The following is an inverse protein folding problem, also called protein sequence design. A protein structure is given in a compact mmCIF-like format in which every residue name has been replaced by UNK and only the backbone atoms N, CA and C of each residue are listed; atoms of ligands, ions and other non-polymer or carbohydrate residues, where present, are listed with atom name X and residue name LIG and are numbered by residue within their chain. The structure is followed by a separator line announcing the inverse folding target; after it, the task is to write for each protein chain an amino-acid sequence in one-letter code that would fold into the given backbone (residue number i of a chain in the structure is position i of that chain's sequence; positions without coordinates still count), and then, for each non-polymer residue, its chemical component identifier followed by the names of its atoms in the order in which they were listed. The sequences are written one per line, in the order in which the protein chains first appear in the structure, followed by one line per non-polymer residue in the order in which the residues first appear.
data_IF_120865058341
#
_entry.id   IF_120865058341
#
_cell.length_a   1.000
_cell.length_b   1.000
_cell.length_c   1.000
_cell.angle_alpha   90.00
_cell.angle_beta   90.00
_cell.angle_gamma   90.00
#
_symmetry.space_group_name_H-M   'P 1'
#
loop_
_entity.id
_entity.type
_entity.pdbx_description
1 polymer ?
#
# COMPACT_ATOMS: atom_id res chain seq x y z
N UNK A 1 -5.59 21.01 12.02
CA UNK A 1 -5.25 21.67 10.01
C UNK A 1 -6.56 20.78 9.74
N UNK A 2 -7.45 21.80 9.37
CA UNK A 2 -8.67 21.58 8.43
C UNK A 2 -8.68 21.02 7.08
N UNK A 3 -9.53 20.52 6.74
CA UNK A 3 -9.70 19.88 5.18
C UNK A 3 -9.22 21.42 4.13
N UNK A 4 -10.24 22.56 4.90
CA UNK A 4 -9.76 23.49 3.93
C UNK A 4 -8.15 24.50 4.25
N UNK A 5 -7.45 24.44 5.37
CA UNK A 5 -6.20 24.08 5.43
C UNK A 5 -5.42 23.33 4.19
N UNK A 6 -5.37 22.19 4.11
CA UNK A 6 -4.97 21.24 3.66
C UNK A 6 -5.20 21.64 2.02
N UNK A 7 -6.10 21.88 1.79
CA UNK A 7 -6.59 22.05 0.36
C UNK A 7 -5.80 23.50 -0.13
N UNK A 8 -5.29 24.37 1.19
CA UNK A 8 -5.21 25.51 0.54
C UNK A 8 -3.43 25.58 0.49
N UNK A 9 -2.62 24.43 1.42
CA UNK A 9 -1.35 23.89 1.29
C UNK A 9 -1.27 22.99 0.06
N UNK A 10 -1.90 22.53 -0.45
CA UNK A 10 -1.81 21.72 -1.31
C UNK A 10 -2.14 21.89 -3.01
N UNK A 11 -3.50 22.73 -2.53
CA UNK A 11 -4.08 23.68 -3.97
C UNK A 11 -3.82 24.21 -4.88
N UNK A 12 -2.12 24.84 -4.80
CA UNK A 12 -1.92 25.54 -6.18
C UNK A 12 -1.25 25.21 -7.13
N UNK A 13 -0.95 24.07 -7.17
CA UNK A 13 -0.19 23.45 -8.38
C UNK A 13 -0.90 22.52 -9.05
N UNK A 14 -1.26 23.27 -10.33
CA UNK A 14 -2.03 22.46 -11.75
C UNK A 14 -1.96 21.20 -11.97
N UNK A 15 -0.82 20.98 -11.76
CA UNK A 15 0.32 19.76 -12.19
C UNK A 15 0.12 18.62 -11.65
N UNK A 16 -0.43 18.64 -9.78
CA UNK A 16 -0.11 17.44 -9.24
C UNK A 16 -1.81 17.09 -9.31
N UNK A 17 -1.51 15.82 -9.05
CA UNK A 17 -3.17 14.31 -8.65
C UNK A 17 -3.10 14.62 -7.35
N UNK A 18 -4.75 15.10 -7.24
CA UNK A 18 -5.20 15.51 -6.06
C UNK A 18 -6.67 14.50 -5.82
N UNK A 19 -6.96 13.66 -5.22
CA UNK A 19 -8.07 12.43 -5.27
C UNK A 19 -8.65 12.89 -3.48
N UNK A 20 -10.28 12.50 -3.75
CA UNK A 20 -10.65 12.48 -2.24
C UNK A 20 -11.41 11.16 -2.22
N UNK A 21 -11.49 10.22 -1.47
CA UNK A 21 -11.47 8.96 -0.96
C UNK A 21 -11.98 8.36 0.35
N UNK A 22 -12.11 7.47 0.62
CA UNK A 22 -12.38 6.77 1.50
C UNK A 22 -11.64 5.63 2.41
N UNK A 23 -11.27 5.48 3.72
CA UNK A 23 -10.84 4.61 4.13
C UNK A 23 -11.80 3.70 4.50
N UNK A 24 -11.42 2.23 4.80
CA UNK A 24 -12.16 1.36 5.33
C UNK A 24 -12.59 1.54 7.03
N UNK A 25 -11.69 1.97 7.53
CA UNK A 25 -11.84 2.97 8.89
C UNK A 25 -12.98 3.95 8.60
N UNK A 26 -13.22 4.52 7.93
CA UNK A 26 -14.35 5.31 7.61
C UNK A 26 -14.00 6.60 7.33
N UNK A 27 -12.52 7.33 7.15
CA UNK A 27 -11.77 8.48 7.54
C UNK A 27 -12.37 8.81 5.78
N UNK A 28 -12.06 10.64 5.89
CA UNK A 28 -12.38 10.99 4.47
C UNK A 28 -9.94 10.65 4.46
N UNK A 29 -10.25 10.70 2.32
CA UNK A 29 -8.75 10.26 2.78
C UNK A 29 -8.14 11.60 1.16
N UNK A 30 -7.56 12.16 1.50
CA UNK A 30 -6.62 13.16 0.67
C UNK A 30 -5.69 12.47 -0.15
N UNK A 31 -5.51 11.79 -0.99
CA UNK A 31 -4.36 11.17 -1.66
C UNK A 31 -4.04 11.92 -2.58
N UNK A 32 -2.29 12.89 -2.28
CA UNK A 32 -1.90 13.47 -3.41
C UNK A 32 -0.76 13.13 -3.66
N UNK A 33 -0.10 13.58 -5.53
CA UNK A 33 0.65 13.23 -6.08
C UNK A 33 1.53 14.66 -6.26
N UNK A 34 2.47 14.65 -6.02
CA UNK A 34 2.92 15.66 -6.66
C UNK A 34 3.47 15.68 -8.04
N UNK A 35 3.13 16.38 -8.92
CA UNK A 35 3.58 16.88 -10.42
C UNK A 35 3.11 15.42 -11.33
N UNK A 36 2.35 14.17 -10.76
CA UNK A 36 1.20 13.37 -11.43
C UNK A 36 0.68 13.78 -12.60
N UNK A 37 0.34 15.33 -12.77
CA UNK A 37 -0.08 15.24 -13.67
C UNK A 37 0.50 16.19 -15.34
N UNK A 38 2.10 16.67 -14.81
CA UNK A 38 3.09 17.39 -15.30
C UNK A 38 3.59 16.40 -16.81
N UNK A 39 3.10 16.65 -17.70
CA UNK A 39 3.04 16.35 -19.13
C UNK A 39 4.87 15.95 -19.54
N UNK A 40 5.66 17.20 -18.70
CA UNK A 40 6.91 17.45 -19.17
C UNK A 40 8.24 16.28 -17.90
N UNK A 41 7.34 15.43 -17.12
CA UNK A 41 8.01 14.47 -16.17
C UNK A 41 7.85 13.13 -16.65
N UNK A 42 9.09 12.74 -16.50
CA UNK A 42 8.63 11.43 -16.24
C UNK A 42 7.61 10.13 -15.77
N UNK A 43 7.51 9.34 -15.97
CA UNK A 43 7.31 8.23 -15.40
C UNK A 43 7.38 7.83 -14.17
N UNK A 44 8.16 7.99 -13.93
CA UNK A 44 8.59 7.42 -12.38
C UNK A 44 8.84 9.03 -11.65
N UNK A 45 8.79 10.15 -12.27
CA UNK A 45 9.09 11.22 -11.54
C UNK A 45 7.74 11.75 -10.65
N UNK A 46 6.76 11.00 -11.50
CA UNK A 46 4.98 11.51 -11.55
C UNK A 46 4.98 9.95 -10.10
N UNK A 47 5.75 9.64 -9.46
CA UNK A 47 5.74 8.80 -7.77
C UNK A 47 6.24 9.11 -7.00
N UNK A 48 7.87 9.94 -7.58
CA UNK A 48 8.61 10.55 -6.38
C UNK A 48 8.28 11.33 -5.33
N UNK A 49 6.87 11.82 -4.81
CA UNK A 49 5.97 11.87 -3.82
C UNK A 49 4.69 11.79 -3.92
N UNK A 50 4.36 11.10 -3.04
CA UNK A 50 3.02 10.78 -2.29
C UNK A 50 2.65 10.27 -1.01
N UNK A 51 1.42 11.30 -0.71
CA UNK A 51 1.29 11.29 0.41
C UNK A 51 -0.53 11.10 0.38
N UNK A 52 -0.85 10.40 1.90
CA UNK A 52 -2.42 9.92 1.89
C UNK A 52 -2.54 11.31 3.36
N UNK A 53 -3.65 12.04 3.32
CA UNK A 53 -4.10 12.93 4.64
C UNK A 53 -5.05 12.07 4.98
N UNK A 54 -5.28 11.90 5.91
CA UNK A 54 -6.44 11.26 6.53
C UNK A 54 -7.35 12.43 7.16
N UNK A 55 -8.81 12.25 7.40
CA UNK A 55 -9.78 13.56 7.65
C UNK A 55 -10.70 12.58 9.00
N UNK A 56 -10.92 13.53 10.20
CA UNK A 56 -12.34 13.16 10.59
C UNK A 56 -12.74 14.48 11.53
N UNK A 57 -14.39 14.17 10.35
CA UNK A 57 -15.04 15.80 10.73
C UNK A 57 -13.89 16.57 10.71
N UNK A 58 -13.39 16.80 9.23
CA UNK A 58 -12.90 17.89 8.82
C UNK A 58 -11.55 18.16 8.85
N UNK A 59 -11.19 17.38 9.63
CA UNK A 59 -10.02 17.67 11.05
C UNK A 59 -8.77 16.74 10.74
N UNK A 60 -7.26 16.70 10.51
CA UNK A 60 -6.25 16.21 9.71
C UNK A 60 -6.05 15.06 11.07
N UNK A 61 -6.64 14.02 11.04
CA UNK A 61 -6.38 12.78 12.61
C UNK A 61 -4.78 12.10 11.72
N UNK A 62 -3.77 12.11 10.72
CA UNK A 62 -3.07 11.14 10.46
C UNK A 62 -2.59 11.67 8.92
N UNK A 63 -0.98 11.29 8.44
CA UNK A 63 -0.63 11.66 7.32
C UNK A 63 -0.14 10.05 7.33
N UNK A 64 0.17 9.71 5.99
CA UNK A 64 1.81 8.59 5.40
C UNK A 64 1.90 9.40 4.62
N UNK A 65 3.04 8.82 4.02
CA UNK A 65 3.71 9.12 2.70
C UNK A 65 5.31 8.69 2.45
N UNK A 66 5.10 8.40 1.19
CA UNK A 66 6.67 8.06 0.70
C UNK A 66 7.69 8.81 -0.38
N UNK A 67 7.33 10.25 0.30
CA UNK A 67 8.53 11.42 -0.25
C UNK A 67 9.55 11.10 0.17
N UNK A 68 10.87 11.47 -0.56
CA UNK A 68 11.98 11.64 -0.41
C UNK A 68 12.32 12.55 -0.29
N UNK A 69 11.40 13.58 0.50
CA UNK A 69 11.39 14.67 1.25
C UNK A 69 11.22 14.80 2.42
N UNK A 70 10.14 14.08 2.95
CA UNK A 70 9.61 14.04 4.21
C UNK A 70 10.72 13.82 4.65
N UNK A 71 10.40 14.91 6.25
CA UNK A 71 10.99 15.09 7.25
C UNK A 71 9.94 15.62 8.44
N UNK A 72 10.03 14.36 9.62
CA UNK A 72 9.14 14.93 10.56
C UNK A 72 10.09 15.55 11.94
N UNK A 73 9.64 16.76 12.22
CA UNK A 73 10.75 17.07 13.01
C UNK A 73 12.33 17.23 13.39
N UNK A 74 12.99 16.66 12.39
CA UNK A 74 14.22 16.58 12.77
C UNK A 74 14.21 15.61 13.52
N UNK A 75 13.54 14.13 13.61
CA UNK A 75 13.73 13.06 14.65
C UNK A 75 13.68 11.88 13.15
N UNK A 76 12.94 12.11 12.15
CA UNK A 76 12.89 10.90 11.45
C UNK A 76 12.76 11.66 9.74
N UNK A 77 14.06 11.19 9.12
CA UNK A 77 13.05 11.52 7.57
C UNK A 77 13.32 10.31 6.91
N UNK A 78 12.94 10.22 5.27
CA UNK A 78 13.31 9.53 4.15
C UNK A 78 14.78 9.32 4.30
N UNK A 79 14.60 7.72 4.72
CA UNK A 79 16.31 7.32 4.01
C UNK A 79 17.18 7.28 5.54
N UNK A 80 16.54 7.81 6.60
CA UNK A 80 17.25 7.49 7.89
C UNK A 80 17.34 5.75 8.36
N UNK A 81 19.05 5.57 8.67
CA UNK A 81 18.81 4.04 9.08
C UNK A 81 18.13 3.94 10.49
N UNK A 82 17.65 2.39 9.93
CA UNK A 82 16.75 1.53 11.12
C UNK A 82 17.52 1.57 12.42
N UNK A 83 19.25 1.84 12.43
CA UNK A 83 19.97 1.61 13.92
C UNK A 83 20.10 2.65 14.28
N UNK A 84 19.52 4.01 13.52
CA UNK A 84 19.76 5.32 14.39
C UNK A 84 18.62 5.50 14.97
N UNK A 85 17.01 4.95 14.88
CA UNK A 85 15.78 4.94 15.18
C UNK A 85 16.42 4.19 16.19
N UNK A 86 16.80 3.12 16.18
CA UNK A 86 16.72 2.25 17.79
C UNK A 86 17.41 2.83 18.64
N UNK A 87 18.56 4.01 18.44
CA UNK A 87 19.58 4.51 19.29
C UNK A 87 18.88 5.72 19.76
N UNK A 88 17.82 6.33 19.03
CA UNK A 88 17.15 7.64 19.25
C UNK A 88 15.83 6.83 20.10
N UNK A 89 15.66 5.79 21.04
CA UNK A 89 14.66 5.21 21.52
C UNK A 89 13.55 5.13 20.87
N UNK A 90 13.91 5.05 19.30
CA UNK A 90 12.23 4.03 18.49
C UNK A 90 12.13 2.12 19.30
N UNK A 91 11.07 2.19 19.25
CA UNK A 91 10.86 0.10 19.31
C UNK A 91 10.74 0.04 18.19
N UNK A 92 10.78 -1.31 18.06
CA UNK A 92 10.02 -2.51 16.86
C UNK A 92 8.57 -2.19 17.11
N UNK A 93 7.85 -2.52 16.06
CA UNK A 93 6.41 -2.66 15.76
C UNK A 93 6.14 -4.07 15.44
N UNK A 94 5.78 -5.40 16.55
CA UNK A 94 5.89 -6.57 16.03
C UNK A 94 5.45 -7.32 15.43
N UNK A 95 4.38 -6.58 14.88
CA UNK A 95 3.12 -6.51 13.64
C UNK A 95 3.42 -5.95 12.33
N UNK A 96 4.98 -5.74 12.20
CA UNK A 96 5.60 -5.59 10.74
C UNK A 96 6.87 -6.27 11.01
N UNK A 97 7.08 -7.77 10.85
CA UNK A 97 8.21 -8.18 10.61
C UNK A 97 8.48 -8.86 9.50
N UNK A 98 9.47 -8.92 8.96
CA UNK A 98 9.99 -9.77 7.68
C UNK A 98 9.39 -11.53 8.12
N UNK A 99 9.74 -11.98 6.80
CA UNK A 99 9.41 -13.34 6.84
C UNK A 99 10.70 -14.20 8.06
N UNK A 100 11.34 -13.20 7.82
CA UNK A 100 13.15 -13.94 8.66
C UNK A 100 12.84 -13.14 10.48
N UNK A 101 11.79 -12.82 10.43
CA UNK A 101 11.41 -11.97 11.88
C UNK A 101 12.11 -11.10 12.38
N UNK A 102 12.75 -10.20 11.27
CA UNK A 102 13.58 -8.83 11.44
C UNK A 102 12.30 -7.57 11.74
N UNK A 103 12.87 -6.54 12.73
CA UNK A 103 11.76 -5.38 12.34
C UNK A 103 11.86 -4.94 10.93
N UNK A 104 10.66 -4.34 10.50
CA UNK A 104 10.73 -3.66 9.40
C UNK A 104 9.35 -2.39 9.76
N UNK A 105 9.59 -2.20 10.60
CA UNK A 105 8.89 -0.91 11.40
C UNK A 105 8.98 -0.31 12.74
N UNK A 106 9.39 0.54 12.73
CA UNK A 106 9.51 0.93 14.26
C UNK A 106 8.65 2.20 14.95
N UNK A 107 8.42 2.70 15.94
CA UNK A 107 7.42 3.47 16.45
C UNK A 107 8.18 4.07 17.87
N UNK A 108 7.68 5.65 17.56
CA UNK A 108 7.59 6.70 18.75
C UNK A 108 6.13 6.77 18.73
N UNK A 109 5.79 7.38 20.01
CA UNK A 109 4.83 8.68 20.39
C UNK A 109 5.35 9.49 20.94
N UNK A 110 4.79 10.65 20.30
CA UNK A 110 5.12 12.24 20.52
C UNK A 110 3.95 12.89 20.68
N UNK A 111 4.11 13.70 22.21
CA UNK A 111 2.67 14.62 22.26
C UNK A 111 1.24 13.33 22.15
N UNK A 112 0.56 13.89 21.23
CA UNK A 112 -0.48 13.59 21.37
C UNK A 112 -0.81 12.23 20.18
N UNK A 113 0.55 12.09 19.08
CA UNK A 113 0.21 10.82 17.72
C UNK A 113 1.59 10.00 18.40
N UNK A 114 1.18 8.65 17.11
CA UNK A 114 2.50 8.05 16.97
C UNK A 114 2.78 8.17 15.55
N UNK A 115 3.76 8.05 15.70
CA UNK A 115 4.52 8.28 14.22
C UNK A 115 5.28 6.21 14.08
N UNK A 116 4.86 5.92 12.87
CA UNK A 116 5.50 4.65 12.49
C UNK A 116 6.82 4.91 11.57
N UNK A 117 8.05 4.87 11.53
CA UNK A 117 8.48 4.71 10.23
C UNK A 117 8.92 3.09 9.62
N UNK A 118 8.75 3.02 7.93
CA UNK A 118 8.65 2.06 7.45
C UNK A 118 10.05 1.24 6.95
N UNK A 119 11.01 0.66 7.66
CA UNK A 119 12.77 0.55 7.22
C UNK A 119 12.54 -0.60 5.71
N UNK A 120 13.18 -0.62 4.67
CA UNK A 120 13.38 -1.35 4.10
C UNK A 120 14.26 -2.42 4.49
N UNK A 121 13.92 -3.50 5.39
CA UNK A 121 14.48 -4.87 6.35
C UNK A 121 14.99 -5.64 5.21
N UNK A 122 15.37 -5.64 3.57
CA UNK A 122 15.22 -6.76 2.52
C UNK A 122 16.42 -5.85 2.11
N UNK A 123 16.35 -4.56 2.38
CA UNK A 123 17.49 -3.45 1.12
C UNK A 123 18.77 -3.20 1.87
N UNK A 124 18.26 -1.42 1.68
CA UNK A 124 19.25 -0.96 2.82
C UNK A 124 19.04 -0.62 4.15
N UNK A 125 18.40 -1.00 4.75
CA UNK A 125 17.59 -1.01 6.29
C UNK A 125 17.17 0.56 6.35
N UNK A 126 16.76 1.32 5.46
CA UNK A 126 16.69 3.08 5.88
C UNK A 126 14.74 3.17 5.15
N UNK A 127 14.45 3.95 6.47
CA UNK A 127 13.15 4.55 6.06
C UNK A 127 12.76 5.13 4.81
N UNK A 128 11.89 4.09 4.42
CA UNK A 128 10.93 3.92 2.85
C UNK A 128 9.80 5.20 3.16
N UNK A 129 9.17 4.65 4.49
CA UNK A 129 7.76 5.92 4.45
C UNK A 129 7.29 6.07 5.79
N UNK A 130 6.78 6.93 5.52
CA UNK A 130 6.27 7.80 7.37
C UNK A 130 4.81 7.72 7.54
N UNK A 131 4.18 7.16 8.82
CA UNK A 131 2.78 7.71 9.13
C UNK A 131 2.88 8.37 10.33
N UNK A 132 1.91 9.15 10.46
CA UNK A 132 1.77 10.35 12.06
C UNK A 132 -0.10 9.68 11.87
N UNK A 133 -0.02 9.30 12.95
CA UNK A 133 -1.99 9.38 13.62
C UNK A 133 -2.05 10.12 15.03
N UNK A 134 -2.67 10.57 15.43
CA UNK A 134 -3.00 10.85 16.33
C UNK A 134 -3.52 10.09 17.29
N UNK A 135 -3.45 9.77 18.65
CA UNK A 135 -3.45 8.84 19.91
C UNK A 135 -4.92 8.65 19.82
N UNK A 136 -6.02 9.32 19.60
CA UNK A 136 -7.28 9.24 19.66
C UNK A 136 -7.49 7.98 18.42
N UNK A 137 -7.01 7.57 17.51
CA UNK A 137 -7.18 6.79 16.65
C UNK A 137 -5.76 5.81 16.08
N UNK A 138 -5.89 4.87 17.21
CA UNK A 138 -4.83 3.40 17.09
C UNK A 138 -4.54 3.00 15.66
N UNK A 139 -3.75 3.52 15.70
CA UNK A 139 -3.16 2.64 14.32
C UNK A 139 -2.81 1.16 14.19
N UNK A 140 -2.35 0.56 15.54
CA UNK A 140 -2.50 -0.88 16.04
C UNK A 140 -4.30 -1.22 15.61
N UNK A 141 -4.65 -0.51 15.96
CA UNK A 141 -6.53 -1.16 15.72
C UNK A 141 -6.98 -1.11 14.03
N UNK A 142 -5.87 0.09 13.34
CA UNK A 142 -6.50 0.21 11.88
C UNK A 142 -5.44 -0.58 10.74
N UNK A 143 -4.57 -1.54 11.41
CA UNK A 143 -4.14 -1.75 10.41
C UNK A 143 -3.78 -3.26 10.09
N UNK A 144 -4.35 -4.34 11.43
CA UNK A 144 -4.27 -5.26 11.93
C UNK A 144 -5.43 -5.76 12.85
N UNK A 145 -6.11 -5.18 13.02
CA UNK A 145 -7.51 -5.52 13.91
C UNK A 145 -8.43 -6.57 12.99
N UNK A 146 -8.79 -8.03 12.84
CA UNK A 146 -9.08 -8.13 12.32
C UNK A 146 -10.76 -8.65 13.20
N UNK A 147 -11.12 -8.65 14.05
CA UNK A 147 -11.87 -8.33 15.27
C UNK A 147 -12.32 -6.53 15.05
N UNK A 148 -12.74 -5.65 14.77
CA UNK A 148 -13.34 -5.24 15.24
C UNK A 148 -14.07 -4.58 15.73
N UNK A 149 -14.24 -3.70 16.66
CA UNK A 149 -15.96 -3.18 17.41
C UNK A 149 -16.40 -1.90 16.20
N UNK A 150 -15.44 -1.40 15.43
CA UNK A 150 -15.72 -0.14 14.53
C UNK A 150 -15.94 -0.96 13.18
N UNK A 151 -17.05 -0.69 12.75
CA UNK A 151 -17.83 -0.78 11.65
C UNK A 151 -16.89 -0.35 10.77
N UNK A 152 -16.36 -1.48 9.81
CA UNK A 152 -15.31 -1.50 8.23
C UNK A 152 -15.85 -0.97 7.43
N UNK A 153 -15.63 -0.59 6.66
CA UNK A 153 -16.47 -0.19 5.45
C UNK A 153 -15.74 -0.33 4.27
N UNK A 154 -15.91 -1.73 3.35
CA UNK A 154 -15.21 -2.59 2.23
C UNK A 154 -16.48 -2.00 0.88
N UNK A 155 -16.99 -0.92 0.61
CA UNK A 155 -17.68 -1.32 -0.42
C UNK A 155 -16.90 -1.26 -1.68
N UNK A 156 -17.39 -1.18 -2.72
CA UNK A 156 -16.74 -1.47 -3.67
C UNK A 156 -15.91 -0.73 -4.28
N UNK A 157 -16.34 0.92 -3.93
CA UNK A 157 -15.59 2.50 -4.14
C UNK A 157 -14.39 2.36 -2.95
N UNK A 158 -14.57 1.82 -2.00
CA UNK A 158 -13.30 2.20 -0.98
C UNK A 158 -12.35 1.05 -1.15
N UNK A 159 -12.38 -0.46 -1.86
CA UNK A 159 -11.75 -1.47 -2.51
C UNK A 159 -11.25 -1.02 -3.86
N UNK A 160 -12.05 -0.45 -4.55
CA UNK A 160 -11.19 0.27 -6.21
C UNK A 160 -10.11 0.78 -5.55
N UNK A 161 -10.09 2.17 -4.06
CA UNK A 161 -9.48 2.70 -3.84
C UNK A 161 -8.36 2.58 -3.60
N UNK A 162 -8.64 1.47 -2.49
CA UNK A 162 -7.34 0.76 -1.82
C UNK A 162 -6.17 -0.16 -2.78
N UNK A 163 -7.04 -0.37 -4.31
CA UNK A 163 -6.10 -0.87 -4.65
C UNK A 163 -5.38 0.07 -6.06
N UNK A 164 -5.75 1.46 -5.98
CA UNK A 164 -5.01 2.31 -6.54
C UNK A 164 -4.33 2.69 -5.80
N UNK A 165 -4.47 3.41 -4.52
CA UNK A 165 -3.56 3.48 -3.22
C UNK A 165 -2.43 2.98 -3.23
N UNK A 166 -2.26 1.42 -2.77
CA UNK A 166 -1.23 0.18 -3.16
C UNK A 166 -0.45 0.18 -4.37
N UNK A 167 -1.00 0.15 -5.46
CA UNK A 167 -0.65 0.53 -6.68
C UNK A 167 0.64 2.19 -6.40
N UNK A 168 -0.20 2.86 -6.41
CA UNK A 168 0.59 3.94 -5.48
C UNK A 168 1.68 3.96 -4.79
N UNK A 169 1.75 3.39 -3.56
CA UNK A 169 2.25 3.17 -2.84
C UNK A 169 3.90 2.64 -3.12
N UNK A 170 3.93 1.48 -4.33
CA UNK A 170 4.41 0.52 -4.38
C UNK A 170 5.28 1.37 -5.62
N UNK A 171 4.77 2.02 -5.99
CA UNK A 171 5.30 2.51 -7.45
C UNK A 171 6.03 3.86 -6.54
N UNK A 172 5.89 4.88 -5.49
CA UNK A 172 6.62 5.54 -4.57
C UNK A 172 7.38 4.99 -3.84
N UNK A 173 7.81 3.24 -3.71
CA UNK A 173 8.60 2.77 -3.22
C UNK A 173 10.20 2.50 -4.17
N UNK A 174 9.04 2.41 -5.45
CA UNK A 174 10.28 1.45 -6.51
C UNK A 174 11.13 2.76 -7.07
N UNK A 175 10.37 3.69 -7.18
CA UNK A 175 11.08 4.71 -7.82
C UNK A 175 12.11 5.69 -6.64
N UNK A 176 11.64 5.90 -5.36
CA UNK A 176 12.18 6.41 -4.35
C UNK A 176 13.58 5.55 -3.51
N UNK A 177 13.31 4.09 -3.63
CA UNK A 177 14.25 3.57 -3.17
C UNK A 177 15.19 3.32 -4.34
N UNK A 178 14.59 3.45 -5.85
CA UNK A 178 16.07 2.60 -6.59
C UNK A 178 15.85 1.52 -6.43
N UNK A 179 15.54 0.71 -6.02
CA UNK A 179 16.02 -0.90 -5.93
C UNK A 179 15.20 -1.79 -7.07
N UNK A 180 14.85 -1.12 -8.54
CA UNK A 180 14.66 -1.50 -9.59
C UNK A 180 15.54 -1.71 -10.57
N UNK A 181 16.68 -2.40 -10.61
CA UNK A 181 17.65 -2.11 -11.77
C UNK A 181 17.16 -1.87 -13.15
N UNK A 182 15.94 -0.62 -13.34
CA UNK A 182 15.61 -0.24 -15.02
C UNK A 182 15.89 1.18 -14.68
N UNK A 183 15.53 1.63 -16.10
CA UNK A 183 15.06 2.57 -16.34
C UNK A 183 14.03 3.58 -16.04
N UNK A 184 12.75 3.03 -16.30
CA UNK A 184 11.53 3.34 -15.89
C UNK A 184 11.37 2.19 -14.33
N UNK A 185 11.54 2.70 -13.20
CA UNK A 185 11.38 1.94 -12.16
C UNK A 185 9.97 1.67 -11.55
N UNK A 186 8.86 2.56 -11.91
CA UNK A 186 7.29 2.56 -11.88
C UNK A 186 6.73 1.59 -12.68
N UNK A 187 5.89 0.49 -12.18
CA UNK A 187 4.98 -0.12 -12.59
C UNK A 187 3.66 0.30 -13.56
N UNK A 188 3.18 -0.30 -14.55
CA UNK A 188 2.52 0.29 -15.38
C UNK A 188 1.15 -0.14 -15.02
N UNK A 189 -0.04 0.31 -14.77
CA UNK A 189 -1.58 -0.06 -14.18
C UNK A 189 -1.91 -0.32 -15.34
N UNK A 190 -2.70 -2.01 -15.74
CA UNK A 190 -3.30 -2.59 -16.59
C UNK A 190 -4.57 -2.69 -16.37
N UNK A 191 -5.74 -2.27 -16.66
CA UNK A 191 -7.17 -1.99 -16.44
C UNK A 191 -7.57 -4.08 -17.00
N UNK A 192 -7.28 -4.75 -17.80
CA UNK A 192 -7.40 -6.23 -17.87
C UNK A 192 -6.88 -6.78 -16.77
N UNK A 193 -5.37 -6.86 -16.58
CA UNK A 193 -4.96 -7.97 -15.59
C UNK A 193 -5.05 -6.71 -14.25
N UNK A 194 -5.89 -6.22 -14.05
CA UNK A 194 -6.79 -5.49 -12.74
C UNK A 194 -8.48 -6.08 -12.85
N UNK A 195 -9.31 -6.15 -13.64
CA UNK A 195 -10.01 -7.28 -13.84
C UNK A 195 -9.78 -8.91 -13.63
N UNK A 196 -9.04 -9.21 -13.62
CA UNK A 196 -8.77 -10.44 -13.38
C UNK A 196 -8.15 -10.66 -11.77
N UNK A 197 -7.40 -10.03 -11.72
CA UNK A 197 -6.66 -10.05 -10.37
C UNK A 197 -8.13 -9.62 -9.22
N UNK A 198 -9.02 -8.69 -9.64
CA UNK A 198 -10.20 -8.86 -8.86
C UNK A 198 -11.34 -10.07 -9.03
N UNK A 199 -11.47 -10.13 -10.29
CA UNK A 199 -12.35 -11.98 -10.26
C UNK A 199 -11.62 -12.70 -9.05
N UNK A 200 -10.24 -12.79 -9.56
CA UNK A 200 -9.42 -14.02 -8.39
C UNK A 200 -9.69 -13.27 -7.12
N UNK A 201 -9.72 -12.11 -6.69
CA UNK A 201 -9.68 -11.44 -5.10
C UNK A 201 -10.92 -11.70 -4.64
N UNK A 202 -12.18 -11.89 -5.36
CA UNK A 202 -13.18 -11.74 -5.45
C UNK A 202 -13.92 -13.63 -5.12
N UNK A 203 -13.07 -14.38 -5.81
CA UNK A 203 -13.03 -16.00 -5.68
C UNK A 203 -12.51 -16.34 -4.47
N UNK A 204 -11.67 -15.89 -4.09
CA UNK A 204 -10.64 -15.98 -2.66
C UNK A 204 -11.79 -15.74 -1.50
N UNK A 205 -12.42 -14.63 -1.75
CA UNK A 205 -13.34 -14.20 -0.59
C UNK A 205 -14.54 -14.95 -0.49
N UNK A 206 -15.13 -15.47 -1.34
CA UNK A 206 -15.89 -16.65 -1.70
C UNK A 206 -15.93 -17.61 -1.19
N UNK A 207 -14.76 -18.48 -1.16
CA UNK A 207 -14.12 -19.46 -0.58
C UNK A 207 -14.01 -19.29 0.35
N UNK A 208 -14.06 -18.08 1.24
CA UNK A 208 -13.97 -17.78 2.52
C UNK A 208 -11.98 -18.42 3.15
N UNK A 209 -11.30 -17.75 2.28
CA UNK A 209 -10.17 -18.20 2.79
C UNK A 209 -9.78 -17.04 3.25
N UNK A 210 -8.94 -17.65 4.23
CA UNK A 210 -8.51 -16.61 5.56
C UNK A 210 -6.99 -16.13 5.34
N UNK A 211 -5.85 -17.01 4.89
CA UNK A 211 -4.84 -17.11 4.57
C UNK A 211 -4.02 -17.34 3.13
N UNK A 212 -3.58 -16.79 2.81
CA UNK A 212 -2.92 -16.74 1.49
C UNK A 212 -2.24 -18.30 0.81
N UNK A 213 -2.29 -18.42 2.04
CA UNK A 213 -1.45 -20.39 1.71
C UNK A 213 -2.71 -21.59 1.46
N UNK A 214 -3.88 -20.71 2.18
CA UNK A 214 -5.02 -21.77 2.09
C UNK A 214 -5.78 -21.33 0.65
N UNK A 215 -5.32 -19.70 0.29
CA UNK A 215 -6.06 -19.76 -1.20
C UNK A 215 -5.02 -20.38 -2.40
N UNK A 216 -3.66 -20.29 -2.02
CA UNK A 216 -2.68 -21.06 -2.91
C UNK A 216 -3.28 -22.65 -2.76
N UNK A 217 -3.87 -22.95 -1.90
CA UNK A 217 -3.98 -24.47 -2.31
C UNK A 217 -5.44 -25.00 -2.59
N UNK A 218 -6.47 -23.76 -2.33
CA UNK A 218 -7.49 -24.47 -2.76
C UNK A 218 -8.10 -23.88 -4.08
N UNK A 219 -7.22 -22.49 -5.00
CA UNK A 219 -7.66 -21.87 -5.54
C UNK A 219 -6.50 -22.10 -7.08
N UNK A 220 -6.83 -22.35 -8.38
CA UNK A 220 -5.78 -21.91 -9.45
C UNK A 220 -5.33 -20.74 -9.73
N UNK A 221 -4.10 -20.95 -10.10
CA UNK A 221 -3.61 -19.97 -10.24
C UNK A 221 -4.33 -18.27 -11.07
N UNK A 222 -4.22 -17.69 -11.49
CA UNK A 222 -4.21 -16.17 -11.92
C UNK A 222 -4.23 -16.53 -13.71
N UNK A 223 -2.96 -17.15 -13.86
CA UNK A 223 -2.38 -17.09 -15.01
C UNK A 223 -3.17 -17.17 -16.35
N UNK A 224 -4.03 -18.47 -16.21
CA UNK A 224 -5.56 -19.34 -17.37
C UNK A 224 -6.14 -17.89 -17.52
N UNK A 225 -7.01 -17.68 -16.22
CA UNK A 225 -8.11 -16.31 -16.39
C UNK A 225 -7.38 -15.33 -16.93
N UNK A 226 -5.70 -15.02 -16.84
CA UNK A 226 -5.15 -13.82 -18.03
C UNK A 226 -4.83 -14.16 -18.98
N UNK A 227 -4.69 -15.76 -19.59
CA UNK A 227 -4.62 -15.89 -21.26
C UNK A 227 -6.08 -15.87 -21.64
N UNK A 228 -7.18 -16.42 -20.88
CA UNK A 228 -8.60 -16.16 -21.38
C UNK A 228 -9.14 -15.09 -21.41
N UNK A 229 -8.81 -13.88 -21.16
CA UNK A 229 -8.92 -13.08 -20.90
C UNK A 229 -8.28 -12.16 -22.40
N UNK A 230 -7.80 -13.08 -23.04
CA UNK A 230 -6.87 -12.06 -24.53
C UNK A 230 -5.57 -12.19 -24.14
N UNK A 231 -5.01 -11.78 -22.96
CA UNK A 231 -3.81 -10.74 -22.73
C UNK A 231 -2.88 -12.24 -23.07
N UNK A 232 -1.12 -11.96 -24.10
CA UNK A 232 -0.35 -12.58 -24.10
C UNK A 232 0.88 -11.61 -23.15
N UNK A 233 1.57 -12.49 -22.89
CA UNK A 233 2.51 -12.26 -21.95
C UNK A 233 3.80 -13.57 -22.16
N UNK A 234 5.05 -13.33 -21.97
CA UNK A 234 6.71 -13.95 -21.09
C UNK A 234 6.29 -14.84 -20.05
N UNK A 235 6.33 -13.60 -19.09
CA UNK A 235 6.74 -13.54 -17.44
C UNK A 235 5.54 -13.46 -17.14
N UNK A 236 4.81 -13.81 -15.87
CA UNK A 236 3.42 -13.83 -15.32
C UNK A 236 4.23 -14.05 -13.61
N UNK A 237 3.91 -12.93 -12.83
CA UNK A 237 3.50 -13.61 -11.25
C UNK A 237 2.68 -12.82 -10.59
N UNK A 238 2.42 -13.84 -8.94
CA UNK A 238 0.93 -13.07 -9.00
C UNK A 238 1.61 -13.18 -7.19
N UNK A 239 1.10 -12.34 -6.61
CA UNK A 239 0.57 -12.31 -5.23
C UNK A 239 -0.18 -12.40 -4.12
N UNK A 240 -0.55 -12.99 -3.44
CA UNK A 240 -1.83 -12.86 -3.05
C UNK A 240 -1.45 -12.35 -1.24
N UNK A 241 -2.06 -11.37 -0.83
CA UNK A 241 -2.06 -11.25 0.54
C UNK A 241 -3.36 -11.01 1.10
N UNK A 242 -3.34 -11.72 2.80
CA UNK A 242 -4.18 -11.63 3.23
C UNK A 242 -4.53 -10.87 4.89
N UNK A 243 -5.67 -10.32 4.95
CA UNK A 243 -5.76 -9.69 6.46
C UNK A 243 -4.80 -8.47 6.98
N UNK A 244 -4.73 -7.84 6.07
CA UNK A 244 -4.50 -6.49 5.78
C UNK A 244 -5.42 -4.98 5.69
N UNK A 245 -5.84 -4.62 6.66
CA UNK A 245 -6.79 -3.74 6.91
C UNK A 245 -7.14 -2.69 5.67
N UNK A 246 -6.17 -2.07 5.19
CA UNK A 246 -5.82 -1.21 4.20
C UNK A 246 -4.58 -0.64 3.39
N UNK A 247 -4.67 0.13 2.61
CA UNK A 247 -3.56 -0.11 1.46
C UNK A 247 -2.34 0.54 2.23
N UNK A 248 -1.82 0.43 2.72
CA UNK A 248 -0.62 0.79 3.47
C UNK A 248 -0.04 -0.40 4.36
N UNK A 249 -1.13 -0.76 4.72
CA UNK A 249 -0.82 -2.39 5.42
C UNK A 249 -1.02 -3.39 4.69
N UNK A 250 -1.28 -3.52 2.94
CA UNK A 250 -0.95 -4.00 1.66
C UNK A 250 -0.05 -3.74 1.24
N UNK A 251 0.64 -2.90 0.91
CA UNK A 251 1.66 -2.55 0.32
C UNK A 251 3.00 -2.74 1.41
N UNK A 252 2.87 -2.65 2.62
CA UNK A 252 4.08 -2.92 3.52
C UNK A 252 4.15 -4.34 3.97
N UNK A 253 2.87 -5.09 3.55
CA UNK A 253 2.95 -6.75 3.23
C UNK A 253 4.07 -7.11 2.07
N UNK A 254 3.72 -6.79 0.86
CA UNK A 254 4.69 -6.61 -0.37
C UNK A 254 6.29 -6.72 -0.19
N UNK A 255 6.36 -5.33 0.10
CA UNK A 255 7.74 -4.95 0.75
C UNK A 255 8.23 -5.99 1.60
N UNK A 256 7.27 -5.91 3.06
CA UNK A 256 8.21 -6.76 3.65
C UNK A 256 7.91 -8.54 4.09
N UNK A 257 7.94 -8.86 2.90
CA UNK A 257 7.59 -10.38 2.15
C UNK A 257 8.66 -10.47 0.97
N UNK A 258 10.03 -11.57 1.60
CA UNK A 258 11.05 -11.73 0.40
C UNK A 258 10.28 -12.15 -0.93
N UNK A 259 9.78 -13.13 -0.66
CA UNK A 259 9.13 -13.89 -2.12
C UNK A 259 8.14 -12.65 -2.72
N UNK A 260 7.64 -11.49 -2.21
CA UNK A 260 7.14 -10.75 -2.90
C UNK A 260 7.33 -9.71 -2.80
N UNK A 261 8.79 -8.79 -2.34
CA UNK A 261 9.57 -8.15 -2.83
C UNK A 261 10.08 -8.66 -3.85
N UNK A 262 10.86 -9.61 -4.23
CA UNK A 262 11.16 -10.10 -5.05
C UNK A 262 11.11 -10.30 -6.55
N UNK A 263 9.36 -10.18 -6.63
CA UNK A 263 8.94 -10.42 -7.72
C UNK A 263 8.36 -8.21 -7.93
N UNK A 264 8.11 -8.01 -6.85
CA UNK A 264 7.65 -6.75 -6.84
C UNK A 264 9.36 -5.66 -7.60
N UNK A 265 10.38 -6.11 -7.43
CA UNK A 265 11.08 -5.62 -7.56
C UNK A 265 12.11 -6.13 -8.94
N UNK A 266 11.75 -7.31 -9.71
CA UNK A 266 12.04 -8.08 -11.02
C UNK A 266 11.56 -6.86 -11.75
N UNK A 267 12.73 -6.92 -12.61
CA UNK A 267 12.78 -6.09 -14.10
C UNK A 267 12.13 -6.88 -15.17
N UNK A 268 11.99 -7.86 -14.83
CA UNK A 268 11.29 -9.00 -15.77
C UNK A 268 9.45 -8.45 -16.01
N UNK A 269 9.19 -7.77 -15.25
CA UNK A 269 7.61 -7.12 -15.43
C UNK A 269 7.56 -5.67 -15.78
N UNK A 270 6.73 -5.21 -15.79
CA UNK A 270 6.27 -3.77 -16.53
C UNK A 270 5.48 -3.46 -16.43
N UNK A 271 3.92 -4.36 -16.68
CA UNK A 271 2.43 -4.08 -15.92
C UNK A 271 2.36 -4.91 -14.70
N UNK A 272 1.72 -4.29 -14.03
CA UNK A 272 0.21 -4.97 -12.86
C UNK A 272 -0.91 -4.81 -12.97
N UNK A 273 -1.63 -5.32 -12.19
CA UNK A 273 -2.85 -5.18 -11.79
C UNK A 273 -3.58 -5.83 -10.74
N UNK A 274 -4.05 -5.20 -9.99
CA UNK A 274 -4.32 -5.31 -8.43
C UNK A 274 -5.66 -5.47 -8.07
N UNK A 275 -6.59 -6.50 -7.68
CA UNK A 275 -7.44 -7.14 -7.48
C UNK A 275 -8.10 -6.88 -5.87
N UNK A 276 -8.53 -6.53 -5.52
CA UNK A 276 -9.04 -6.30 -3.84
C UNK A 276 -10.68 -6.61 -3.44
N UNK A 277 -10.67 -7.78 -2.66
CA UNK A 277 -12.31 -8.34 -2.10
C UNK A 277 -11.96 -7.88 -0.71
N UNK A 278 -13.02 -8.78 0.06
CA UNK A 278 -12.99 -9.04 1.51
C UNK A 278 -14.36 -10.23 2.16
N UNK A 279 -13.50 -11.07 2.65
CA UNK A 279 -14.65 -11.93 3.37
C UNK A 279 -14.35 -11.18 4.81
N UNK A 280 -15.63 -11.57 5.36
CA UNK A 280 -16.34 -11.53 6.35
C UNK A 280 -17.24 -12.46 7.37
N UNK A 281 -16.52 -12.97 8.78
CA UNK A 281 -16.85 -14.01 9.31
C UNK A 281 -17.88 -13.00 10.02
N UNK A 282 -19.49 -13.89 10.36
CA UNK A 282 -19.91 -12.95 11.60
C UNK A 282 -20.60 -14.33 12.69
N UNK A 283 -19.56 -14.15 13.51
CA UNK A 283 -19.85 -15.09 14.89
C UNK A 283 -19.84 -14.03 15.84
N UNK A 284 -20.69 -13.18 15.69
CA UNK A 284 -20.65 -12.10 17.03
C UNK A 284 -20.20 -10.87 17.00
N UNK A 285 -19.38 -10.82 16.48
CA UNK A 285 -18.54 -9.66 16.43
C UNK A 285 -18.31 -10.06 14.96
N UNK A 286 -18.18 -8.91 14.03
CA UNK A 286 -17.66 -8.89 12.83
C UNK A 286 -16.45 -9.23 12.53
N UNK A 287 -15.63 -10.04 11.98
CA UNK A 287 -13.93 -10.40 11.37
C UNK A 287 -13.94 -10.46 10.13
N UNK A 288 -12.95 -9.44 10.08
CA UNK A 288 -12.72 -9.24 8.55
C UNK A 288 -11.45 -9.64 7.77
N UNK A 289 -11.24 -10.39 6.24
CA UNK A 289 -10.53 -10.76 5.90
C UNK A 289 -10.36 -10.26 4.54
N UNK A 290 -9.81 -8.88 4.62
CA UNK A 290 -10.07 -8.27 3.31
C UNK A 290 -8.32 -8.59 2.89
N UNK A 291 -8.35 -9.19 1.50
CA UNK A 291 -7.54 -9.79 0.58
C UNK A 291 -7.26 -9.08 -0.94
N UNK A 292 -6.23 -8.91 -1.01
CA UNK A 292 -5.15 -8.30 -2.44
C UNK A 292 -4.51 -9.48 -3.31
N UNK A 293 -4.71 -9.48 -4.48
CA UNK A 293 -4.34 -10.12 -5.79
C UNK A 293 -3.17 -9.13 -6.32
N UNK A 294 -2.31 -9.23 -6.69
CA UNK A 294 -1.33 -8.48 -7.61
C UNK A 294 -0.79 -9.45 -8.17
N UNK A 295 -1.33 -9.23 -9.96
CA UNK A 295 -0.45 -9.90 -10.87
C UNK A 295 0.21 -9.05 -12.08
N UNK A 296 1.45 -9.50 -12.08
CA UNK A 296 2.20 -8.92 -13.19
C UNK A 296 2.99 -9.69 -14.19
N UNK A 297 2.87 -8.78 -15.41
CA UNK A 297 3.01 -9.12 -16.76
C UNK A 297 4.69 -8.47 -17.41
N UNK A 298 4.90 -9.32 -18.22
CA UNK A 298 5.93 -8.50 -19.11
C UNK A 298 5.15 -7.48 -19.80
N UNK A 299 4.64 -8.00 -20.70
CA UNK A 299 3.77 -7.04 -21.67
C UNK A 299 2.36 -7.54 -21.90
N UNK A 300 1.72 -6.62 -22.60
CA UNK A 300 -0.15 -6.53 -22.36
C UNK A 300 -0.49 -6.26 -24.39
N UNK A 301 0.48 -7.33 -24.65
CA UNK A 301 -0.30 -7.23 -26.13
C UNK A 301 -1.64 -8.51 -26.18
N UNK A 302 -2.81 -7.67 -27.28
CA UNK A 302 -3.88 -8.27 -27.53
C UNK A 302 -3.26 -9.57 -28.12
N UNK A 303 -3.60 -10.68 -27.98
CA UNK A 303 -3.85 -11.95 -28.98
C UNK A 303 -4.86 -11.36 -30.35
#
# INVERSE_FOLDING_TARGET
MTRDEVNTVLGSLKTDVKRTAKSPQGFDVIAFRAGGNDTDKSFDEKYSTYILIYLKDDIVVGISGNASSMNFDGTVSYGTDAGTLVSNGWVDVDWYKTTAGNAAAYSKDVDNATIIAFADAYGDDKVYSIQIFNNAYSIADMTKCRETTLPMNYSADVLTEMETETFEILNAYLVNTGVRAVDDKALRKNTKVSNVARAYSKEIADEGCIDAANAERKLALSKEALENAGLSFNNWGERIMIGNMDAIGFANSVIESERSRDTLISTDYVFCGIGASVYTESAGKAVYYPNMVIDFVDRVSAL
#
